data_IF_609267693173
#
_entry.id   IF_609267693173
#
_cell.length_a   1.000
_cell.length_b   1.000
_cell.length_c   1.000
_cell.angle_alpha   90.00
_cell.angle_beta   90.00
_cell.angle_gamma   90.00
#
_symmetry.space_group_name_H-M   'P 1'
#
loop_
_entity.id
_entity.type
_entity.pdbx_description
1 polymer ?
#
# COMPACT_ATOMS: atom_id res chain seq x y z
N UNK A 1 -10.66 -16.42 -14.03
CA UNK A 1 -12.35 -17.17 -14.52
C UNK A 1 -12.19 -17.14 -15.81
N UNK A 2 -12.29 -16.56 -17.13
CA UNK A 2 -12.62 -16.33 -18.46
C UNK A 2 -11.26 -17.60 -18.77
N UNK A 3 -10.02 -17.45 -18.47
CA UNK A 3 -8.87 -18.17 -18.57
C UNK A 3 -8.92 -19.71 -18.31
N UNK A 4 -9.22 -19.91 -17.43
CA UNK A 4 -9.13 -21.07 -16.30
C UNK A 4 -10.52 -21.78 -16.08
N UNK A 5 -12.07 -21.31 -16.60
CA UNK A 5 -13.02 -21.50 -15.69
C UNK A 5 -13.20 -21.46 -14.32
N UNK A 6 -12.36 -20.70 -13.62
CA UNK A 6 -12.48 -20.99 -12.22
C UNK A 6 -13.39 -19.69 -11.80
N UNK A 7 -14.06 -19.92 -10.60
CA UNK A 7 -14.62 -19.18 -9.83
C UNK A 7 -13.91 -17.73 -9.35
N UNK A 8 -15.01 -17.02 -9.42
CA UNK A 8 -14.38 -15.29 -9.02
C UNK A 8 -14.08 -16.08 -7.72
N UNK A 9 -13.93 -16.57 -6.31
CA UNK A 9 -13.09 -16.66 -5.02
C UNK A 9 -12.18 -17.42 -5.47
N UNK A 10 -11.84 -18.37 -6.21
CA UNK A 10 -11.05 -18.65 -6.71
C UNK A 10 -9.42 -18.14 -7.46
N UNK A 11 -10.11 -17.49 -8.52
CA UNK A 11 -9.57 -16.32 -9.10
C UNK A 11 -8.92 -15.07 -8.37
N UNK A 12 -9.98 -14.69 -7.32
CA UNK A 12 -9.62 -13.74 -6.05
C UNK A 12 -7.95 -14.08 -5.01
N UNK A 13 -8.17 -15.31 -4.82
CA UNK A 13 -7.33 -15.88 -4.16
C UNK A 13 -5.85 -15.70 -4.59
N UNK A 14 -6.17 -16.49 -6.33
CA UNK A 14 -4.91 -16.52 -7.14
C UNK A 14 -4.47 -14.82 -7.30
N UNK A 15 -5.19 -14.11 -7.30
CA UNK A 15 -4.55 -13.00 -7.75
C UNK A 15 -3.64 -12.24 -5.93
N UNK A 16 -4.34 -12.69 -4.66
CA UNK A 16 -3.95 -12.33 -3.65
C UNK A 16 -2.68 -13.01 -3.69
N UNK A 17 -2.22 -14.34 -4.25
CA UNK A 17 -1.10 -15.34 -4.01
C UNK A 17 -0.19 -14.45 -4.72
N UNK A 18 -0.25 -14.00 -6.18
CA UNK A 18 0.39 -13.59 -6.70
C UNK A 18 0.84 -12.15 -6.32
N UNK A 19 0.29 -11.00 -5.38
CA UNK A 19 0.18 -10.01 -4.93
C UNK A 19 1.53 -9.87 -3.35
N UNK A 20 1.28 -11.21 -3.18
CA UNK A 20 2.26 -11.60 -1.85
C UNK A 20 3.65 -12.19 -2.56
N UNK A 21 3.72 -12.68 -3.20
CA UNK A 21 4.80 -13.16 -4.03
C UNK A 21 5.74 -11.91 -5.23
N UNK A 22 4.76 -11.27 -5.62
CA UNK A 22 5.65 -9.73 -5.75
C UNK A 22 5.94 -9.42 -4.87
N UNK A 23 5.47 -8.96 -3.54
CA UNK A 23 5.99 -8.26 -2.42
C UNK A 23 7.47 -8.84 -2.01
N UNK A 24 7.18 -10.54 -1.71
CA UNK A 24 8.72 -10.98 -1.72
C UNK A 24 10.03 -11.09 -2.54
N UNK A 25 9.92 -10.81 -3.94
CA UNK A 25 10.53 -10.30 -5.38
C UNK A 25 10.89 -8.83 -4.86
N UNK A 26 9.96 -8.14 -4.51
CA UNK A 26 10.56 -6.63 -4.25
C UNK A 26 11.08 -6.69 -3.31
N UNK A 27 10.93 -6.77 -2.03
CA UNK A 27 11.71 -6.95 -1.08
C UNK A 27 13.21 -7.67 -0.89
N UNK A 28 13.02 -8.65 -2.03
CA UNK A 28 14.68 -9.36 -2.68
C UNK A 28 15.36 -8.28 -3.50
N UNK A 29 14.52 -7.67 -4.31
CA UNK A 29 15.12 -6.81 -4.75
C UNK A 29 15.81 -5.28 -4.53
N UNK A 30 15.09 -4.84 -3.12
CA UNK A 30 15.31 -4.16 -2.11
C UNK A 30 16.73 -4.45 -1.09
N UNK A 31 16.93 -5.88 -1.45
CA UNK A 31 18.06 -6.52 -0.11
C UNK A 31 19.63 -6.30 -0.79
N UNK A 32 19.11 -7.37 -1.84
CA UNK A 32 20.32 -7.67 -2.48
C UNK A 32 20.60 -6.89 -3.97
N UNK A 33 19.69 -5.52 -4.23
CA UNK A 33 20.47 -4.46 -4.66
C UNK A 33 19.92 -5.11 -5.72
N UNK A 34 20.16 -3.86 -6.89
CA UNK A 34 19.23 -3.68 -8.08
C UNK A 34 20.50 -2.77 -9.11
N UNK A 35 20.07 -2.67 -9.88
CA UNK A 35 20.67 -1.64 -10.64
C UNK A 35 20.10 -0.26 -11.20
N UNK A 36 18.74 0.08 -10.32
CA UNK A 36 18.67 1.06 -10.64
C UNK A 36 19.06 1.68 -8.96
N UNK A 37 18.63 3.20 -9.34
CA UNK A 37 19.06 3.86 -7.73
C UNK A 37 18.36 3.64 -6.77
N UNK A 38 18.66 3.79 -5.51
CA UNK A 38 18.09 3.84 -3.98
C UNK A 38 16.90 4.34 -4.29
N UNK A 39 16.68 5.70 -4.83
CA UNK A 39 15.39 6.71 -4.87
C UNK A 39 14.46 6.19 -5.94
N UNK A 40 14.99 5.29 -7.14
CA UNK A 40 13.50 4.82 -7.73
C UNK A 40 12.90 3.32 -7.26
N UNK A 41 14.21 2.93 -6.44
CA UNK A 41 13.40 1.06 -6.23
C UNK A 41 12.25 2.06 -4.87
N UNK A 42 12.94 2.73 -3.72
CA UNK A 42 12.17 3.57 -2.68
C UNK A 42 10.90 3.99 -3.05
N UNK A 43 10.61 4.70 -4.59
CA UNK A 43 9.86 4.68 -5.00
C UNK A 43 8.61 4.19 -5.13
N UNK A 44 9.30 3.13 -6.16
CA UNK A 44 8.30 2.20 -6.74
C UNK A 44 8.09 1.22 -5.47
N UNK A 45 8.72 0.92 -4.49
CA UNK A 45 7.85 0.61 -3.35
C UNK A 45 6.62 0.85 -2.71
N UNK A 46 7.17 2.41 -2.67
CA UNK A 46 5.86 3.23 -2.02
C UNK A 46 4.86 2.94 -2.90
N UNK A 47 4.70 3.22 -4.47
CA UNK A 47 3.69 3.17 -5.06
C UNK A 47 2.65 1.47 -4.56
N UNK A 48 3.52 0.95 -4.37
CA UNK A 48 3.43 -0.88 -4.14
C UNK A 48 2.43 -0.28 -3.14
N UNK A 49 2.74 0.17 -1.97
CA UNK A 49 2.27 0.52 -0.45
C UNK A 49 0.89 1.33 -0.74
N UNK A 50 0.92 2.48 -1.59
CA UNK A 50 -0.50 3.15 -1.75
C UNK A 50 -1.43 2.27 -2.14
N UNK A 51 -0.97 1.52 -3.28
CA UNK A 51 -1.94 0.94 -4.09
C UNK A 51 -2.60 0.16 -3.19
N UNK A 52 -1.50 -0.40 -2.42
CA UNK A 52 -2.63 -2.08 -1.41
C UNK A 52 -2.98 -0.91 -0.23
N UNK A 53 -2.80 0.31 0.44
CA UNK A 53 -3.25 0.45 1.60
C UNK A 53 -4.95 0.95 0.96
N UNK A 54 -4.41 1.92 -0.15
CA UNK A 54 -6.14 2.10 -0.94
C UNK A 54 -7.04 1.44 -0.97
N UNK A 55 -6.64 0.01 -1.83
CA UNK A 55 -7.67 -1.16 -2.13
C UNK A 55 -7.63 -2.20 -1.55
N UNK A 56 -7.04 -2.55 -0.09
CA UNK A 56 -7.14 -3.52 0.50
C UNK A 56 -7.94 -4.21 0.90
N UNK A 57 -9.18 -3.31 1.26
CA UNK A 57 -10.26 -3.08 1.93
C UNK A 57 -11.48 -2.95 0.98
N UNK A 58 -11.49 -2.38 -0.57
CA UNK A 58 -11.87 -1.98 -1.12
C UNK A 58 -12.13 -1.09 -1.94
N UNK A 59 -12.91 -0.47 -2.52
CA UNK A 59 -12.39 1.42 -3.32
C UNK A 59 -12.21 2.03 -2.43
N UNK A 60 -11.48 2.55 -2.15
CA UNK A 60 -11.23 3.99 -0.61
C UNK A 60 -10.31 4.45 -1.73
N UNK A 61 -10.78 4.76 -3.25
CA UNK A 61 -10.31 6.07 -3.60
C UNK A 61 -11.39 6.57 -4.61
N UNK A 62 -12.12 5.76 -4.99
CA UNK A 62 -13.48 6.31 -5.82
C UNK A 62 -15.11 6.29 -4.80
N UNK A 63 -14.37 5.68 -3.63
CA UNK A 63 -15.97 5.49 -2.70
C UNK A 63 -15.09 5.47 -1.33
N UNK A 64 -14.27 6.37 -0.60
CA UNK A 64 -13.80 6.58 0.49
C UNK A 64 -14.64 6.48 1.76
N UNK A 65 -14.38 5.34 2.70
CA UNK A 65 -15.20 4.88 3.73
C UNK A 65 -14.74 6.17 4.40
N UNK A 66 -15.49 5.89 5.97
CA UNK A 66 -15.16 7.24 7.15
C UNK A 66 -13.70 6.78 7.38
N UNK A 67 -13.33 5.39 7.35
CA UNK A 67 -11.83 5.38 8.05
C UNK A 67 -10.99 6.35 7.31
N UNK A 68 -10.79 5.74 6.09
CA UNK A 68 -9.96 6.63 4.88
C UNK A 68 -10.12 7.76 5.04
N UNK A 69 -10.82 8.51 5.13
CA UNK A 69 -11.53 9.89 5.14
C UNK A 69 -10.65 10.43 6.43
N UNK A 70 -10.88 9.49 7.55
CA UNK A 70 -10.40 10.02 8.99
C UNK A 70 -8.35 9.93 8.91
N UNK A 71 -7.90 8.83 7.97
CA UNK A 71 -6.53 8.67 8.28
C UNK A 71 -5.86 9.84 7.25
N UNK A 72 -6.77 9.99 6.32
CA UNK A 72 -6.22 11.58 5.27
C UNK A 72 -6.08 12.67 6.21
N UNK A 73 -7.76 12.49 6.93
CA UNK A 73 -7.51 14.19 7.39
C UNK A 73 -6.11 13.98 8.35
N UNK A 74 -6.14 13.10 9.18
CA UNK A 74 -4.60 12.94 10.90
C UNK A 74 -3.26 12.85 9.63
N UNK A 75 -3.37 12.94 8.53
CA UNK A 75 -1.98 12.60 7.82
C UNK A 75 -1.74 13.82 6.89
N UNK A 76 -2.60 14.11 6.66
CA UNK A 76 -2.20 15.39 5.07
C UNK A 76 -2.49 16.64 5.76
N UNK A 77 -3.82 16.88 6.45
CA UNK A 77 -4.68 18.27 6.82
C UNK A 77 -4.35 17.96 8.28
N UNK A 78 -4.44 17.13 9.46
CA UNK A 78 -4.11 17.47 10.91
C UNK A 78 -2.75 17.58 11.16
N UNK A 79 -2.16 19.41 11.37
CA UNK A 79 -0.62 19.11 12.18
C UNK A 79 -0.47 18.43 13.25
N UNK A 80 0.36 17.72 13.71
CA UNK A 80 1.02 17.07 15.08
C UNK A 80 1.25 18.36 15.87
N UNK A 81 0.28 17.79 17.28
CA UNK A 81 0.38 19.09 18.13
C UNK A 81 1.77 18.74 18.77
N UNK A 82 2.52 19.86 18.53
CA UNK A 82 3.92 19.88 19.94
C UNK A 82 3.49 20.23 21.40
N UNK A 83 3.71 19.76 22.12
CA UNK A 83 3.56 19.79 23.94
C UNK A 83 4.72 20.51 24.13
N UNK A 84 4.64 22.37 23.99
CA UNK A 84 6.09 22.28 24.48
C UNK A 84 5.99 22.55 26.11
N UNK A 85 6.97 21.81 26.85
CA UNK A 85 7.18 21.78 27.89
C UNK A 85 7.78 23.40 28.29
N UNK A 86 7.05 23.83 28.89
CA UNK A 86 7.09 25.48 29.28
C UNK A 86 7.98 25.08 30.73
N UNK A 87 9.38 25.20 30.57
CA UNK A 87 10.22 25.15 31.71
C UNK A 87 10.14 26.15 32.08
N UNK A 88 9.05 26.33 33.50
CA UNK A 88 9.00 27.07 34.06
C UNK A 88 9.82 27.04 35.49
#
# INVERSE_FOLDING_TARGET
>A
MNETGCSEAMARQHISDLIEDYWKKLNKCYVDGSPFSKHYIETAINMARISQCIYQHGDAYGSPDNLFKNQARLLIVEPVSINEKVNS
#
